data_IF_861750408417
#
_entry.id   IF_861750408417
#
_cell.length_a   1.000
_cell.length_b   1.000
_cell.length_c   1.000
_cell.angle_alpha   90.00
_cell.angle_beta   90.00
_cell.angle_gamma   90.00
#
_symmetry.space_group_name_H-M   'P 1'
#
loop_
_entity.id
_entity.type
_entity.pdbx_description
1 polymer ?
#
# COMPACT_ATOMS: atom_id res chain seq x y z
N UNK A 1 -27.08 35.81 -18.43
CA UNK A 1 -27.47 34.55 -17.48
C UNK A 1 -26.07 33.68 -18.08
N UNK A 2 -25.33 33.57 -17.76
CA UNK A 2 -24.09 32.48 -17.93
C UNK A 2 -24.18 31.98 -16.77
N UNK A 3 -24.53 30.31 -17.58
CA UNK A 3 -24.50 28.58 -17.18
C UNK A 3 -23.69 28.40 -17.31
N UNK A 4 -22.73 28.55 -16.22
CA UNK A 4 -21.48 27.76 -15.36
C UNK A 4 -21.88 26.25 -15.01
N UNK A 5 -21.83 25.45 -15.80
CA UNK A 5 -22.21 23.88 -15.57
C UNK A 5 -20.85 23.10 -14.87
N UNK A 6 -20.61 22.45 -13.81
CA UNK A 6 -19.94 22.66 -13.02
C UNK A 6 -18.59 21.83 -13.46
N UNK A 7 -17.56 22.60 -12.40
CA UNK A 7 -16.05 22.01 -12.24
C UNK A 7 -16.19 20.25 -11.58
N UNK A 8 -16.93 19.62 -11.22
CA UNK A 8 -17.31 18.69 -10.49
C UNK A 8 -17.07 17.46 -11.17
N UNK A 9 -17.33 17.65 -12.62
CA UNK A 9 -16.78 16.28 -13.38
C UNK A 9 -15.31 16.23 -13.56
N UNK A 10 -14.13 16.70 -13.57
CA UNK A 10 -12.95 16.53 -13.22
C UNK A 10 -12.34 16.00 -12.43
N UNK A 11 -13.10 16.33 -10.96
CA UNK A 11 -12.49 15.42 -9.80
C UNK A 11 -13.11 14.06 -9.43
N UNK A 12 -14.10 13.73 -10.30
CA UNK A 12 -15.10 12.84 -9.76
C UNK A 12 -14.20 11.52 -10.12
N UNK A 13 -13.01 11.51 -11.38
CA UNK A 13 -12.22 10.19 -12.02
C UNK A 13 -11.01 10.43 -11.15
N UNK A 14 -10.33 11.24 -10.49
CA UNK A 14 -8.94 11.65 -10.42
C UNK A 14 -8.47 10.06 -9.55
N UNK A 15 -9.16 10.15 -8.75
CA UNK A 15 -8.57 8.76 -7.52
C UNK A 15 -8.26 7.59 -8.70
N UNK A 16 -9.47 7.14 -9.85
CA UNK A 16 -9.76 5.85 -10.62
C UNK A 16 -8.42 6.23 -11.47
N UNK A 17 -6.92 6.67 -10.74
CA UNK A 17 -5.83 6.49 -11.96
C UNK A 17 -4.69 5.68 -11.00
N UNK A 18 -3.33 5.66 -12.04
CA UNK A 18 -1.98 4.98 -11.42
C UNK A 18 -1.31 6.46 -10.42
N UNK A 19 -1.01 6.33 -9.53
CA UNK A 19 -0.92 7.18 -8.79
C UNK A 19 1.04 7.35 -8.63
N UNK A 20 1.24 6.95 -9.74
CA UNK A 20 3.21 6.82 -10.60
C UNK A 20 2.92 7.39 -11.82
N UNK A 21 2.13 7.34 -12.69
CA UNK A 21 2.37 7.26 -14.30
C UNK A 21 0.95 8.17 -14.32
N UNK A 22 -0.07 8.33 -13.90
CA UNK A 22 -1.40 8.61 -14.31
C UNK A 22 -1.98 8.30 -15.09
N UNK A 23 -1.58 6.91 -15.56
CA UNK A 23 -2.60 6.09 -16.35
C UNK A 23 -4.12 5.36 -15.67
N UNK A 24 -5.02 4.99 -16.23
CA UNK A 24 -6.13 4.49 -16.15
C UNK A 24 -5.98 3.25 -16.76
N UNK A 25 -5.36 2.63 -17.39
CA UNK A 25 -4.91 1.23 -17.85
C UNK A 25 -4.37 0.77 -16.30
N UNK A 26 -5.66 -0.15 -15.79
CA UNK A 26 -5.70 -0.39 -14.51
C UNK A 26 -6.35 -2.07 -14.65
N UNK A 27 -5.44 -3.56 -13.76
CA UNK A 27 -5.74 -4.65 -13.82
C UNK A 27 -6.13 -4.89 -12.48
N UNK A 28 -7.04 -5.75 -11.86
CA UNK A 28 -7.88 -5.96 -11.04
C UNK A 28 -7.01 -7.72 -10.89
N UNK A 29 -6.26 -8.12 -10.13
CA UNK A 29 -5.40 -9.49 -9.73
C UNK A 29 -6.24 -10.17 -8.64
N UNK A 30 -6.77 -10.82 -8.54
CA UNK A 30 -8.27 -11.49 -7.44
C UNK A 30 -7.50 -12.81 -7.25
N UNK A 31 -6.56 -13.30 -6.34
CA UNK A 31 -6.32 -14.64 -5.89
C UNK A 31 -7.52 -14.67 -4.62
N UNK A 32 -7.57 -16.01 -4.88
CA UNK A 32 -8.93 -16.67 -4.19
C UNK A 32 -7.92 -18.00 -3.54
N UNK A 33 -7.63 -17.64 -2.08
CA UNK A 33 -6.99 -18.98 -1.45
C UNK A 33 -8.67 -19.57 -0.47
N UNK A 34 -8.58 -21.03 -0.29
CA UNK A 34 -9.26 -21.64 0.33
C UNK A 34 -8.90 -22.59 0.73
N UNK A 35 -9.01 -22.97 1.91
CA UNK A 35 -8.77 -24.22 3.13
C UNK A 35 -9.73 -25.34 3.05
N UNK A 36 -9.52 -26.47 2.23
CA UNK A 36 -10.93 -27.35 2.23
C UNK A 36 -10.12 -28.50 3.05
N UNK A 37 -11.35 -28.80 3.70
CA UNK A 37 -10.79 -29.65 4.97
C UNK A 37 -11.13 -31.47 4.06
N UNK A 38 -10.57 -32.03 3.95
CA UNK A 38 -10.58 -33.20 3.19
C UNK A 38 -11.11 -34.76 4.78
N UNK A 39 -12.25 -35.17 3.99
CA UNK A 39 -12.85 -36.12 5.06
C UNK A 39 -11.60 -37.78 4.32
N UNK A 40 -10.78 -38.06 5.23
CA UNK A 40 -10.08 -39.48 5.03
C UNK A 40 -10.20 -40.76 3.84
N UNK A 41 -11.73 -40.98 4.57
CA UNK A 41 -12.34 -42.06 4.22
C UNK A 41 -12.96 -42.48 2.78
N UNK A 42 -13.61 -40.71 2.76
CA UNK A 42 -14.12 -40.89 1.41
C UNK A 42 -13.70 -40.37 0.15
N UNK A 43 -12.95 -39.50 0.63
CA UNK A 43 -11.68 -38.60 -0.17
C UNK A 43 -12.18 -37.26 -0.76
N UNK A 44 -13.22 -37.05 -0.02
CA UNK A 44 -14.39 -35.76 -0.33
C UNK A 44 -13.59 -34.66 0.39
N UNK A 45 -13.49 -33.69 -0.51
CA UNK A 45 -13.15 -31.66 -0.25
C UNK A 45 -14.88 -31.39 0.64
N UNK A 46 -15.04 -31.06 1.99
CA UNK A 46 -15.66 -30.03 2.93
C UNK A 46 -15.59 -29.32 2.20
N UNK A 47 -16.67 -28.19 1.93
CA UNK A 47 -16.88 -26.93 2.08
C UNK A 47 -15.82 -25.99 2.73
N UNK A 48 -15.07 -24.60 2.03
CA UNK A 48 -14.55 -24.24 2.03
C UNK A 48 -14.34 -23.60 4.16
N UNK A 49 -13.64 -24.14 5.07
CA UNK A 49 -13.53 -23.57 6.17
C UNK A 49 -13.19 -22.03 6.06
N UNK A 50 -12.66 -21.39 5.47
CA UNK A 50 -12.00 -20.15 5.38
C UNK A 50 -11.70 -20.28 3.63
N UNK A 51 -12.06 -18.82 3.58
CA UNK A 51 -11.69 -18.06 2.31
C UNK A 51 -11.03 -16.75 2.32
N UNK A 52 -9.84 -16.38 1.89
CA UNK A 52 -9.05 -15.59 1.43
C UNK A 52 -9.41 -14.85 0.88
N UNK A 53 -10.14 -14.00 0.00
CA UNK A 53 -10.02 -13.13 -1.17
C UNK A 53 -9.10 -11.82 -1.53
N UNK A 54 -7.78 -12.06 -1.38
CA UNK A 54 -7.20 -11.26 -1.86
C UNK A 54 -6.97 -10.44 -3.08
N UNK A 55 -7.39 -8.74 -3.29
CA UNK A 55 -7.26 -8.30 -4.54
C UNK A 55 -6.44 -7.20 -4.58
N UNK A 56 -5.61 -7.07 -5.71
CA UNK A 56 -4.16 -6.39 -6.07
C UNK A 56 -4.49 -5.50 -7.45
N UNK A 57 -4.49 -4.22 -7.40
CA UNK A 57 -4.87 -3.25 -7.89
C UNK A 57 -3.74 -2.83 -9.05
N UNK A 58 -3.09 -3.11 -10.07
CA UNK A 58 -2.58 -2.73 -10.97
C UNK A 58 -1.98 -2.51 -11.76
N UNK A 59 -0.76 -1.17 -12.26
CA UNK A 59 -1.56 -0.43 -12.95
C UNK A 59 -0.12 -1.26 -14.46
N UNK A 60 -1.02 -1.60 -15.78
CA UNK A 60 -0.27 -2.33 -16.61
C UNK A 60 0.61 -1.69 -17.13
N UNK A 61 0.69 -0.29 -17.57
CA UNK A 61 1.67 0.62 -18.49
C UNK A 61 2.95 0.80 -17.20
N UNK A 62 3.04 0.99 -15.76
CA UNK A 62 4.31 0.78 -15.28
C UNK A 62 4.55 -0.03 -13.91
N UNK A 63 3.75 -1.09 -14.54
CA UNK A 63 3.06 -2.32 -13.51
C UNK A 63 3.74 -2.00 -11.80
N UNK A 64 3.02 -1.35 -11.06
CA UNK A 64 3.10 -0.91 -9.96
C UNK A 64 1.59 -1.30 -9.27
N UNK A 65 1.61 -1.76 -8.33
CA UNK A 65 0.31 -1.67 -7.12
C UNK A 65 -0.41 -0.42 -6.99
N UNK A 66 -1.35 -0.30 -7.01
CA UNK A 66 -2.23 0.56 -6.74
C UNK A 66 -3.05 0.83 -4.93
N UNK A 67 -2.14 1.01 -4.41
CA UNK A 67 -3.02 0.56 -2.45
C UNK A 67 -3.95 1.70 -2.18
N UNK A 68 -4.11 2.83 -2.91
CA UNK A 68 -4.82 3.74 -3.22
C UNK A 68 -6.34 3.14 -3.85
N UNK A 69 -6.66 2.27 -3.91
CA UNK A 69 -7.76 1.22 -4.73
C UNK A 69 -7.53 -0.08 -4.07
N UNK A 70 -9.12 -0.11 -3.54
CA UNK A 70 -9.53 -1.76 -2.64
C UNK A 70 -10.46 -2.35 -3.92
N UNK A 71 -11.01 -3.48 -3.97
CA UNK A 71 -12.14 -4.36 -4.85
C UNK A 71 -12.94 -5.11 -3.71
N UNK A 72 -14.04 -3.72 -4.25
CA UNK A 72 -15.19 -3.93 -2.74
C UNK A 72 -16.22 -4.60 -3.65
N UNK A 73 -17.28 -5.50 -3.48
CA UNK A 73 -18.20 -6.38 -3.50
C UNK A 73 -19.17 -6.28 -2.71
N UNK A 74 -20.64 -6.56 -3.87
CA UNK A 74 -21.92 -5.84 -3.35
C UNK A 74 -22.83 -6.80 -3.85
N UNK A 75 -23.89 -6.88 -3.13
CA UNK A 75 -24.78 -7.24 -3.57
C UNK A 75 -26.09 -6.66 -4.30
N UNK A 76 -26.44 -6.72 -5.42
CA UNK A 76 -27.51 -5.33 -6.63
C UNK A 76 -28.36 -6.38 -6.74
N UNK A 77 -29.73 -6.30 -6.95
CA UNK A 77 -30.68 -7.30 -6.99
C UNK A 77 -30.48 -8.93 -7.43
N UNK A 78 -30.31 -9.40 -5.90
CA UNK A 78 -30.01 -10.84 -6.05
C UNK A 78 -28.42 -11.47 -6.71
N UNK A 79 -27.66 -10.42 -6.99
CA UNK A 79 -26.37 -10.36 -8.22
C UNK A 79 -25.19 -9.75 -7.28
N UNK A 80 -24.13 -10.78 -7.17
CA UNK A 80 -23.01 -10.44 -6.90
C UNK A 80 -22.03 -9.45 -7.31
N UNK A 81 -21.80 -8.35 -7.27
CA UNK A 81 -21.37 -7.26 -8.31
C UNK A 81 -19.91 -6.80 -7.51
N UNK A 82 -18.92 -6.35 -8.41
CA UNK A 82 -17.25 -6.40 -7.87
C UNK A 82 -17.35 -4.63 -8.47
N UNK A 83 -16.62 -3.66 -7.19
CA UNK A 83 -16.19 -2.09 -7.61
C UNK A 83 -15.12 -1.80 -7.29
N UNK A 84 -14.59 -1.43 -8.04
CA UNK A 84 -13.20 -0.35 -7.58
C UNK A 84 -13.30 0.84 -6.60
N UNK A 85 -12.75 0.94 -5.45
CA UNK A 85 -13.94 1.73 -4.53
C UNK A 85 -11.76 2.61 -4.14
N UNK A 86 -12.39 3.84 -4.35
CA UNK A 86 -11.00 4.72 -3.30
C UNK A 86 -10.93 4.36 -2.05
N UNK A 87 -9.27 4.13 -0.95
CA UNK A 87 -9.49 3.90 -0.13
C UNK A 87 -9.38 5.56 0.44
N UNK A 88 -10.32 6.29 1.16
CA UNK A 88 -10.30 7.63 1.50
C UNK A 88 -8.87 8.29 1.91
N UNK A 89 -8.10 7.73 3.06
CA UNK A 89 -7.01 8.32 3.77
C UNK A 89 -6.03 8.00 2.66
N UNK A 90 -5.81 7.57 1.53
CA UNK A 90 -4.67 7.19 0.57
C UNK A 90 -4.27 7.67 -0.35
N UNK A 91 -5.96 7.40 -0.80
CA UNK A 91 -5.92 8.53 -2.42
C UNK A 91 -5.25 9.64 -2.85
N UNK A 92 -5.92 10.82 -1.85
CA UNK A 92 -5.90 11.64 -2.01
C UNK A 92 -4.45 12.06 -1.69
N UNK A 93 -3.43 11.27 -0.61
CA UNK A 93 -2.16 11.35 -0.95
C UNK A 93 -1.43 10.83 -1.94
N UNK A 94 -1.77 9.70 -1.94
CA UNK A 94 -0.63 9.04 -3.36
C UNK A 94 -0.92 9.67 -4.93
N UNK A 95 -2.14 10.25 -4.67
CA UNK A 95 -2.60 10.72 -6.29
C UNK A 95 -2.23 12.62 -6.32
N UNK A 96 -2.55 13.36 -4.92
CA UNK A 96 -2.54 14.30 -5.37
C UNK A 96 -0.63 14.72 -4.13
N UNK A 97 -0.51 14.14 -3.37
CA UNK A 97 0.71 14.41 -3.22
C UNK A 97 1.94 13.76 -3.71
N UNK A 98 2.91 14.01 -2.88
CA UNK A 98 4.63 13.60 -3.32
C UNK A 98 5.46 12.48 -2.72
N UNK A 99 5.87 11.80 -2.89
CA UNK A 99 6.84 11.00 -2.69
C UNK A 99 8.10 11.83 -1.61
N UNK A 100 7.92 11.37 -0.08
CA UNK A 100 8.76 11.70 0.84
C UNK A 100 9.60 10.06 1.26
N UNK A 101 10.82 10.27 1.58
CA UNK A 101 11.86 9.47 2.25
C UNK A 101 12.06 10.23 3.94
N UNK A 102 11.96 8.92 4.22
CA UNK A 102 12.22 9.28 5.95
C UNK A 102 13.05 7.89 6.12
N UNK A 103 14.12 8.65 7.05
CA UNK A 103 14.82 7.64 7.45
C UNK A 103 14.57 7.61 8.85
N UNK A 104 14.19 6.65 9.63
CA UNK A 104 13.35 6.48 10.44
C UNK A 104 13.67 5.18 11.71
N UNK A 105 13.87 5.15 12.54
CA UNK A 105 13.57 3.76 13.73
C UNK A 105 12.54 3.65 14.85
N UNK A 106 11.90 2.44 14.61
CA UNK A 106 10.86 1.96 15.81
C UNK A 106 11.53 1.11 16.67
N UNK A 107 11.28 1.51 17.96
CA UNK A 107 11.42 0.64 18.82
C UNK A 107 10.25 -0.40 18.80
N UNK A 108 10.04 -1.34 19.37
CA UNK A 108 9.18 -2.54 19.56
C UNK A 108 9.59 -3.79 20.52
N UNK A 109 8.49 -4.19 20.95
CA UNK A 109 8.86 -5.25 22.01
C UNK A 109 9.14 -6.66 21.26
N UNK A 110 10.27 -7.16 21.53
CA UNK A 110 10.13 -8.83 20.79
C UNK A 110 9.84 -9.47 20.69
N UNK A 111 8.43 -10.26 21.45
CA UNK A 111 7.29 -10.82 21.14
C UNK A 111 6.56 -10.62 19.83
N UNK A 112 6.45 -8.94 19.85
CA UNK A 112 5.98 -8.43 18.40
C UNK A 112 6.85 -8.69 16.81
N UNK A 113 8.28 -9.61 17.31
CA UNK A 113 8.90 -9.96 16.02
C UNK A 113 9.10 -11.72 15.71
N UNK A 114 8.49 -12.11 14.78
CA UNK A 114 7.90 -13.09 14.21
C UNK A 114 9.40 -13.90 14.35
N UNK A 115 10.35 -13.40 13.35
CA UNK A 115 11.70 -13.17 12.97
C UNK A 115 12.82 -12.20 13.03
N UNK A 116 13.83 -12.09 13.46
CA UNK A 116 14.64 -11.39 13.37
C UNK A 116 16.13 -11.94 12.10
N UNK A 117 15.92 -12.48 11.54
CA UNK A 117 17.38 -13.89 10.98
C UNK A 117 16.82 -14.71 9.67
N UNK A 118 17.18 -15.00 8.51
CA UNK A 118 16.99 -15.36 7.77
C UNK A 118 16.06 -14.40 6.65
N UNK A 119 15.50 -14.97 5.20
CA UNK A 119 15.17 -14.31 4.00
C UNK A 119 13.60 -13.52 4.72
N UNK A 120 13.08 -14.27 5.72
CA UNK A 120 11.92 -13.20 6.13
C UNK A 120 11.79 -12.41 7.12
N UNK A 121 13.30 -12.05 7.50
CA UNK A 121 13.41 -11.30 8.58
C UNK A 121 13.01 -9.93 8.30
N UNK A 122 13.88 -8.86 7.07
CA UNK A 122 12.82 -7.69 6.84
C UNK A 122 11.22 -7.63 6.98
N UNK A 123 10.80 -8.58 6.56
CA UNK A 123 9.00 -8.44 6.34
C UNK A 123 8.72 -8.69 7.32
N UNK A 124 9.20 -9.69 8.52
CA UNK A 124 8.72 -9.65 9.80
C UNK A 124 9.28 -8.54 10.96
N UNK A 125 10.29 -7.90 10.26
CA UNK A 125 10.65 -6.69 11.15
C UNK A 125 9.77 -5.55 10.41
N UNK A 126 9.69 -4.94 9.15
CA UNK A 126 8.63 -3.91 8.50
C UNK A 126 7.47 -3.92 9.46
N UNK A 127 6.89 -5.22 9.36
CA UNK A 127 5.43 -5.54 9.71
C UNK A 127 5.47 -5.22 10.87
N UNK A 128 6.55 -5.98 11.90
CA UNK A 128 6.66 -5.28 13.56
C UNK A 128 6.15 -3.86 13.60
N UNK A 129 7.43 -3.34 12.93
CA UNK A 129 7.22 -1.24 13.25
C UNK A 129 6.09 -0.54 12.83
N UNK A 130 5.61 -1.19 11.48
CA UNK A 130 4.64 -0.03 11.56
C UNK A 130 3.01 -1.26 11.16
N UNK A 131 3.16 -2.69 10.92
CA UNK A 131 1.72 -3.43 10.87
C UNK A 131 1.91 -3.50 9.02
N UNK A 132 0.30 -4.49 8.62
CA UNK A 132 -0.49 -4.50 7.87
C UNK A 132 -1.01 -2.89 6.75
N UNK A 133 -0.86 -2.24 7.96
CA UNK A 133 -1.42 -0.87 7.65
C UNK A 133 0.25 0.10 6.90
N UNK A 134 -0.05 0.01 5.04
CA UNK A 134 0.61 0.81 4.40
C UNK A 134 1.86 -0.23 3.72
N UNK A 135 2.41 -1.60 4.11
CA UNK A 135 2.96 -2.51 3.44
C UNK A 135 2.82 -2.44 2.01
N UNK A 136 1.65 -1.95 1.44
CA UNK A 136 1.49 -1.60 -0.15
C UNK A 136 1.40 -0.01 -0.19
N UNK A 137 1.38 0.59 0.25
CA UNK A 137 1.88 2.09 0.40
C UNK A 137 3.06 2.58 0.58
N UNK A 138 4.32 2.02 1.63
CA UNK A 138 5.73 2.13 1.80
C UNK A 138 6.17 1.30 0.95
N UNK A 139 7.39 1.76 0.47
CA UNK A 139 8.36 0.97 -0.12
C UNK A 139 8.83 1.22 1.37
N UNK A 140 9.57 -0.08 2.25
CA UNK A 140 10.36 -0.39 3.43
C UNK A 140 11.16 -1.12 3.25
N UNK A 141 12.64 -0.27 3.65
CA UNK A 141 13.86 -1.18 3.30
C UNK A 141 14.33 -0.86 5.14
N UNK A 142 14.44 -2.37 5.75
CA UNK A 142 15.45 -2.51 7.22
C UNK A 142 16.43 -2.61 6.68
N UNK A 143 16.97 -1.30 7.41
CA UNK A 143 18.61 -1.12 6.88
C UNK A 143 19.57 -1.91 7.99
N UNK A 144 19.41 -2.07 9.01
CA UNK A 144 19.64 -3.03 10.53
C UNK A 144 18.74 -2.35 11.34
N UNK A 145 18.81 -4.03 12.15
CA UNK A 145 18.35 -3.82 13.85
C UNK A 145 19.46 -4.26 14.74
N UNK A 146 18.75 -3.87 15.72
CA UNK A 146 19.75 -4.16 17.51
C UNK A 146 18.42 -4.58 18.31
N UNK A 147 18.76 -5.56 19.14
CA UNK A 147 18.44 -5.78 20.30
C UNK A 147 18.82 -4.94 21.62
N UNK A 148 17.58 -4.17 22.66
CA UNK A 148 17.79 -3.66 23.46
C UNK A 148 17.20 -3.90 24.51
N UNK A 149 18.24 -5.38 25.53
CA UNK A 149 16.78 -5.93 26.65
C UNK A 149 15.83 -6.97 25.44
N UNK A 150 14.71 -6.60 26.33
CA UNK A 150 13.19 -6.88 25.43
C UNK A 150 12.58 -6.61 23.91
N UNK A 151 13.19 -5.51 24.04
CA UNK A 151 13.48 -4.51 22.88
C UNK A 151 14.08 -4.42 21.65
N UNK A 152 13.53 -4.70 20.11
CA UNK A 152 14.17 -4.59 19.22
C UNK A 152 13.96 -2.86 18.54
N UNK A 153 15.32 -1.96 18.21
CA UNK A 153 15.21 -0.71 17.98
C UNK A 153 15.37 -1.30 15.95
N UNK A 154 14.40 -1.15 15.44
CA UNK A 154 15.03 -1.39 13.81
C UNK A 154 14.92 0.00 13.15
N UNK A 155 15.73 0.10 12.74
CA UNK A 155 16.10 1.42 11.72
C UNK A 155 16.15 1.08 10.15
N UNK A 156 15.19 1.69 9.95
CA UNK A 156 14.49 1.72 8.03
C UNK A 156 14.39 3.46 7.55
N UNK A 157 14.68 2.64 5.97
CA UNK A 157 14.38 3.84 5.16
C UNK A 157 12.51 3.69 4.91
N UNK A 158 11.86 4.27 5.20
CA UNK A 158 10.40 4.75 4.47
C UNK A 158 10.15 5.36 2.85
N UNK A 159 9.78 5.23 2.25
CA UNK A 159 9.39 5.95 1.20
C UNK A 159 7.55 5.84 1.69
N UNK A 160 6.95 7.26 1.26
CA UNK A 160 5.67 7.24 1.40
C UNK A 160 5.26 8.34 0.86
N UNK A 161 4.08 8.22 0.26
CA UNK A 161 3.04 9.89 -0.38
C UNK A 161 2.43 10.45 0.52
N UNK A 162 2.52 11.75 0.53
CA UNK A 162 1.55 12.76 1.59
C UNK A 162 1.88 14.23 0.66
N UNK A 163 1.00 15.43 1.20
CA UNK A 163 0.55 16.19 0.26
C UNK A 163 1.64 17.47 1.13
N UNK A 164 2.33 16.68 2.55
CA UNK A 164 3.17 18.05 3.40
C UNK A 164 4.06 17.08 4.11
N UNK A 165 5.50 17.94 4.16
CA UNK A 165 6.01 16.96 5.21
C UNK A 165 5.74 16.55 6.75
N UNK A 166 4.50 17.27 7.23
CA UNK A 166 3.67 17.45 8.20
C UNK A 166 2.82 16.15 7.91
N UNK A 167 2.49 16.21 7.32
CA UNK A 167 1.72 15.42 6.88
C UNK A 167 2.17 13.81 6.72
N UNK A 168 3.51 13.77 6.32
CA UNK A 168 4.52 12.71 6.44
C UNK A 168 4.76 12.22 7.52
N UNK A 169 5.02 13.00 8.24
CA UNK A 169 5.30 12.74 9.49
C UNK A 169 4.12 11.91 10.34
N UNK A 170 2.91 12.57 10.30
CA UNK A 170 1.64 12.56 11.16
C UNK A 170 1.33 11.10 10.52
N UNK A 171 1.63 10.89 9.23
CA UNK A 171 1.20 9.05 8.53
C UNK A 171 2.06 7.88 9.28
N UNK A 172 3.07 8.43 9.00
CA UNK A 172 4.32 7.74 10.04
C UNK A 172 4.41 7.25 11.43
N UNK A 173 3.50 8.32 12.01
CA UNK A 173 3.60 8.36 13.65
C UNK A 173 2.72 7.41 14.22
N UNK A 174 1.38 7.66 13.38
CA UNK A 174 0.21 7.30 13.25
C UNK A 174 0.10 5.51 13.13
N UNK A 175 0.91 5.37 12.12
CA UNK A 175 1.32 4.04 11.38
C UNK A 175 2.44 2.99 12.49
N UNK A 176 3.37 3.78 13.25
CA UNK A 176 3.88 3.08 14.30
C UNK A 176 3.28 2.63 15.03
N UNK A 177 4.19 1.07 15.35
CA UNK A 177 3.32 0.16 16.57
C UNK A 177 4.45 0.28 17.64
N UNK A 178 4.95 0.96 17.99
CA UNK A 178 6.19 1.39 18.97
C UNK A 178 6.67 2.85 18.77
N UNK A 179 7.63 3.58 19.64
CA UNK A 179 7.97 4.76 19.76
C UNK A 179 8.77 4.66 18.28
N UNK A 180 8.14 6.26 17.56
CA UNK A 180 9.01 6.52 16.49
C UNK A 180 9.83 7.52 16.71
N UNK A 181 11.32 7.57 15.94
CA UNK A 181 12.39 8.53 15.71
C UNK A 181 12.92 9.06 14.30
N UNK A 182 12.30 10.15 14.21
CA UNK A 182 12.53 10.74 12.62
C UNK A 182 13.95 10.76 12.94
N UNK A 183 14.85 10.75 11.75
CA UNK A 183 16.41 10.95 11.76
C UNK A 183 16.35 12.33 10.90
N UNK A 184 15.56 11.61 9.92
CA UNK A 184 15.41 12.76 9.10
C UNK A 184 13.91 12.49 7.91
N UNK A 185 13.77 13.33 7.15
CA UNK A 185 12.35 13.29 6.46
C UNK A 185 12.55 14.53 5.25
N UNK A 186 12.36 14.12 4.49
CA UNK A 186 12.58 15.09 2.88
C UNK A 186 11.96 14.27 1.75
N UNK A 187 11.26 15.73 0.59
CA UNK A 187 11.16 15.51 -0.37
C UNK A 187 11.86 14.79 -1.54
N UNK A 188 11.31 13.26 -2.19
CA UNK A 188 12.00 12.99 -3.16
C UNK A 188 11.47 13.58 -4.35
N UNK A 189 12.83 14.18 -5.02
CA UNK A 189 12.80 14.40 -6.28
C UNK A 189 12.70 13.78 -7.44
N UNK A 190 11.66 12.73 -7.69
CA UNK A 190 11.42 12.23 -8.77
C UNK A 190 11.33 13.21 -9.71
N UNK A 191 11.79 12.95 -11.18
CA UNK A 191 11.80 13.10 -12.27
C UNK A 191 9.93 12.92 -12.71
N UNK A 192 9.28 13.86 -13.21
CA UNK A 192 8.51 13.67 -13.76
C UNK A 192 8.21 12.25 -15.14
N UNK A 193 7.31 11.21 -14.55
CA UNK A 193 7.41 10.25 -15.74
C UNK A 193 7.00 10.52 -17.11
N UNK A 194 6.43 11.63 -17.24
CA UNK A 194 5.69 12.48 -18.54
C UNK A 194 7.35 13.25 -19.09
N UNK A 195 8.60 13.10 -18.29
CA UNK A 195 9.81 13.63 -19.31
C UNK A 195 10.26 12.86 -20.26
N UNK A 196 9.44 13.24 -21.29
CA UNK A 196 10.36 13.14 -23.07
C UNK A 196 10.04 11.23 -23.34
N UNK A 197 9.12 11.05 -23.74
CA UNK A 197 8.96 10.39 -25.41
C UNK A 197 10.45 11.13 -25.73
N UNK A 198 11.24 10.14 -26.44
CA UNK A 198 12.26 11.06 -27.65
C UNK A 198 11.36 10.48 -28.54
N UNK A 199 11.04 11.95 -29.18
CA UNK A 199 11.11 12.22 -30.57
C UNK A 199 11.14 10.92 -31.49
N UNK A 200 10.54 10.19 -32.85
CA UNK A 200 11.15 9.58 -33.34
C UNK A 200 11.92 10.33 -34.13
N UNK A 201 13.07 10.35 -34.13
CA UNK A 201 13.40 10.31 -35.29
C UNK A 201 13.43 9.93 -36.93
N UNK A 202 12.09 10.52 -37.74
CA UNK A 202 12.32 10.14 -39.49
C UNK A 202 13.68 9.51 -39.62
#
# INVERSE_FOLDING_TARGET
MEGSAPDFLETAASWLRCYRCWSQNLEVQVHYEGVLRVDPESGEAAEPVEEVQEAVVQCLDCLHDQPHLNLAFYEEDGRRVSRIEAVEDRWERMVVGRPWVASCTVTVDSEQIESCSGPEAADSLAFGAFGDHGTREFFTHVRFHKHDGDQIVIHMLVELYARSEQEAADVLSDAARGPLSLTSLAEESRPPAAAASPEDPH
#
